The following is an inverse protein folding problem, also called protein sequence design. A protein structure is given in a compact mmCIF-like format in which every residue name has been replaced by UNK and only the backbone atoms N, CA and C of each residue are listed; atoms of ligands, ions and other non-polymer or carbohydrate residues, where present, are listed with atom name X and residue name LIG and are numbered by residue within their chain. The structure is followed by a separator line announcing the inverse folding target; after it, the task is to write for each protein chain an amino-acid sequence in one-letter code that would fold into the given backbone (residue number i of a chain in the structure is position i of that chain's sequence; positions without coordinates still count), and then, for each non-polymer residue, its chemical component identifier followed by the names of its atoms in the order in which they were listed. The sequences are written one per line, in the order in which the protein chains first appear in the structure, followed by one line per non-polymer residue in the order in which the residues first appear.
data_IF_541667089179
#
_entry.id   IF_541667089179
#
_cell.length_a   1.000
_cell.length_b   1.000
_cell.length_c   1.000
_cell.angle_alpha   90.00
_cell.angle_beta   90.00
_cell.angle_gamma   90.00
#
_symmetry.space_group_name_H-M   'P 1'
#
loop_
_entity.id
_entity.type
_entity.pdbx_description
1 polymer ?
#
# COMPACT_ATOMS: atom_id res chain seq x y z
N UNK A 1 6.50 -35.83 35.34
CA UNK A 1 6.26 -34.12 35.14
C UNK A 1 4.69 -33.74 34.72
N UNK A 2 4.18 -32.60 35.50
CA UNK A 2 2.65 -32.74 35.23
C UNK A 2 2.02 -32.66 33.91
N UNK A 3 1.09 -33.07 33.07
CA UNK A 3 0.72 -32.90 32.27
C UNK A 3 0.32 -31.75 31.54
N UNK A 4 0.25 -30.92 32.68
CA UNK A 4 -0.76 -29.51 32.39
C UNK A 4 0.61 -29.06 32.24
N UNK A 5 1.70 -28.96 32.94
CA UNK A 5 2.63 -28.57 32.74
C UNK A 5 3.69 -28.51 31.70
N UNK A 6 4.01 -29.48 31.29
CA UNK A 6 4.05 -29.71 29.74
C UNK A 6 3.69 -29.06 28.67
N UNK A 7 2.02 -29.14 28.84
CA UNK A 7 1.18 -28.68 27.34
C UNK A 7 1.21 -26.71 27.80
N UNK A 8 1.44 -26.41 29.09
CA UNK A 8 1.66 -25.14 28.87
C UNK A 8 3.00 -24.49 28.10
N UNK A 9 3.65 -25.80 28.24
CA UNK A 9 5.29 -25.07 27.95
C UNK A 9 5.00 -25.36 26.06
N UNK A 10 4.47 -26.33 25.62
CA UNK A 10 4.13 -26.14 24.35
C UNK A 10 3.26 -25.59 23.68
N UNK A 11 2.35 -25.00 24.12
CA UNK A 11 1.42 -23.57 24.21
C UNK A 11 2.73 -22.75 23.69
N UNK A 12 3.68 -22.36 24.67
CA UNK A 12 4.45 -21.36 24.64
C UNK A 12 5.50 -21.34 23.36
N UNK A 13 5.59 -22.76 23.34
CA UNK A 13 6.98 -22.46 22.06
C UNK A 13 5.78 -22.37 20.65
N UNK A 14 5.05 -22.75 20.53
CA UNK A 14 4.13 -22.62 19.34
C UNK A 14 3.95 -21.21 19.50
N UNK A 15 3.76 -19.87 20.56
CA UNK A 15 3.25 -18.68 20.29
C UNK A 15 4.61 -18.07 19.70
N UNK A 16 5.65 -18.70 20.54
CA UNK A 16 7.03 -17.80 19.89
C UNK A 16 7.40 -17.99 18.74
N UNK A 17 7.22 -19.36 17.73
CA UNK A 17 7.25 -19.71 16.53
C UNK A 17 6.47 -18.74 15.99
N UNK A 18 5.13 -18.64 16.05
CA UNK A 18 4.41 -18.06 15.74
C UNK A 18 4.43 -16.33 15.47
N UNK A 19 4.90 -15.80 16.40
CA UNK A 19 4.58 -14.97 16.40
C UNK A 19 6.45 -14.43 15.95
N UNK A 20 7.22 -14.89 15.77
CA UNK A 20 8.94 -15.23 15.32
C UNK A 20 8.64 -15.26 13.18
N UNK A 21 7.91 -16.33 12.75
CA UNK A 21 7.16 -16.26 11.61
C UNK A 21 6.62 -14.99 11.23
N UNK A 22 5.69 -14.45 11.46
CA UNK A 22 5.29 -13.22 11.41
C UNK A 22 6.10 -12.24 10.85
N UNK A 23 7.03 -12.08 11.84
CA UNK A 23 8.04 -10.82 12.12
C UNK A 23 9.09 -11.01 10.48
N UNK A 24 9.51 -11.99 10.68
CA UNK A 24 10.64 -12.46 9.38
C UNK A 24 9.64 -12.08 7.93
N UNK A 25 8.57 -12.58 8.00
CA UNK A 25 7.82 -12.32 6.08
C UNK A 25 7.29 -11.17 6.39
N UNK A 26 7.69 -9.94 7.16
CA UNK A 26 7.26 -8.58 7.18
C UNK A 26 8.64 -7.37 6.48
N UNK A 27 9.72 -8.34 6.85
CA UNK A 27 11.04 -7.71 6.01
C UNK A 27 11.37 -7.85 5.29
N UNK A 28 11.15 -9.26 4.48
CA UNK A 28 11.79 -10.07 2.77
C UNK A 28 10.74 -9.03 1.57
N UNK A 29 9.51 -8.62 2.51
CA UNK A 29 9.05 -7.88 1.39
C UNK A 29 8.99 -6.62 0.87
N UNK A 30 9.38 -5.29 2.10
CA UNK A 30 9.61 -4.26 2.25
C UNK A 30 11.12 -3.62 1.52
N UNK A 31 11.73 -2.72 1.37
CA UNK A 31 13.23 -1.77 0.92
C UNK A 31 12.62 -0.51 1.41
N UNK A 32 14.29 0.17 1.70
CA UNK A 32 14.29 1.58 2.37
C UNK A 32 13.80 2.13 1.28
N UNK A 33 13.08 3.29 1.28
CA UNK A 33 13.46 4.46 0.46
C UNK A 33 14.26 5.49 1.00
N UNK A 34 15.41 5.81 -0.52
CA UNK A 34 16.21 6.95 -0.09
C UNK A 34 15.13 8.40 -0.26
N UNK A 35 15.89 9.81 -0.35
CA UNK A 35 15.04 10.97 -0.46
C UNK A 35 14.92 10.87 -2.10
N UNK A 36 16.18 10.52 -3.20
CA UNK A 36 15.40 10.54 -4.53
C UNK A 36 14.28 9.75 -5.09
N UNK A 37 14.42 8.55 -4.34
CA UNK A 37 13.48 7.76 -4.86
C UNK A 37 11.99 8.22 -4.28
N UNK A 38 11.87 8.69 -2.76
CA UNK A 38 10.61 9.50 -3.07
C UNK A 38 10.22 10.25 -3.43
N UNK A 39 11.32 11.57 -3.83
CA UNK A 39 11.10 12.39 -5.26
C UNK A 39 10.59 11.92 -6.41
N UNK A 40 11.24 10.65 -6.79
CA UNK A 40 10.48 9.83 -8.27
C UNK A 40 9.84 9.64 -8.11
N UNK A 41 9.22 8.43 -7.18
CA UNK A 41 8.09 8.07 -6.72
C UNK A 41 6.34 8.97 -6.74
N UNK A 42 6.98 10.41 -6.12
CA UNK A 42 6.44 11.81 -6.06
C UNK A 42 5.62 11.96 -7.25
N UNK A 43 6.97 12.56 -7.76
CA UNK A 43 6.91 13.47 -9.17
C UNK A 43 6.40 12.39 -10.29
N UNK A 44 6.67 11.02 -10.68
CA UNK A 44 5.66 10.49 -11.36
C UNK A 44 4.12 10.14 -11.29
N UNK A 45 3.62 10.07 -9.44
CA UNK A 45 2.54 9.67 -9.58
C UNK A 45 1.94 11.25 -9.85
N UNK A 46 2.47 12.23 -9.17
CA UNK A 46 2.23 13.89 -10.00
C UNK A 46 1.31 14.03 -11.35
N UNK A 47 2.44 13.25 -11.89
CA UNK A 47 2.08 13.58 -13.23
C UNK A 47 1.41 12.36 -13.98
N UNK A 48 1.16 11.45 -13.38
CA UNK A 48 0.09 10.43 -14.15
C UNK A 48 -1.15 10.83 -13.20
N UNK A 49 -1.47 11.62 -12.24
CA UNK A 49 -2.94 11.91 -11.88
C UNK A 49 -2.67 13.22 -11.95
N UNK A 50 -2.11 13.37 -12.59
CA UNK A 50 -2.03 15.46 -13.05
C UNK A 50 -3.99 16.13 -13.44
N UNK A 51 -4.07 15.01 -14.08
CA UNK A 51 -5.40 14.97 -14.82
C UNK A 51 -6.77 14.53 -14.07
N UNK A 52 -6.70 13.87 -12.90
CA UNK A 52 -7.62 13.44 -11.62
C UNK A 52 -7.23 14.05 -10.43
N UNK A 53 -6.46 14.70 -10.41
CA UNK A 53 -6.31 15.90 -9.19
C UNK A 53 -6.75 17.67 -8.75
N UNK A 54 -7.65 17.85 -10.71
CA UNK A 54 -7.95 18.30 -10.64
C UNK A 54 -7.50 20.59 -10.45
N UNK A 55 -6.50 20.40 -10.41
CA UNK A 55 -5.97 22.00 -9.78
C UNK A 55 -5.71 21.58 -8.69
N UNK A 56 -6.40 21.08 -7.80
CA UNK A 56 -6.13 21.35 -6.24
C UNK A 56 -5.16 21.03 -5.42
N UNK A 57 -4.87 22.06 -4.67
CA UNK A 57 -3.66 21.59 -3.13
C UNK A 57 -3.65 20.82 -2.67
N UNK A 58 -2.71 19.67 -3.13
CA UNK A 58 -3.20 18.49 -1.90
C UNK A 58 -1.68 18.28 -1.21
N UNK A 59 -1.87 17.52 0.07
CA UNK A 59 -1.00 17.53 0.93
C UNK A 59 -0.48 16.03 0.27
N UNK A 60 1.18 15.58 -0.24
CA UNK A 60 1.15 14.92 -0.21
C UNK A 60 2.21 13.81 0.44
N UNK A 61 2.12 12.55 0.70
CA UNK A 61 2.65 11.76 2.13
C UNK A 61 3.13 10.73 1.12
N UNK A 62 4.15 10.04 1.46
CA UNK A 62 4.99 9.04 0.64
C UNK A 62 5.63 7.89 1.76
N UNK A 63 5.34 6.51 1.71
CA UNK A 63 6.20 5.76 2.94
C UNK A 63 7.63 5.97 2.77
N UNK A 64 7.68 5.50 4.11
CA UNK A 64 9.45 5.50 4.52
C UNK A 64 10.17 4.30 3.61
N UNK A 65 8.93 3.31 3.37
CA UNK A 65 9.49 2.13 3.04
C UNK A 65 8.53 1.56 1.66
N UNK A 66 8.73 1.01 0.96
CA UNK A 66 8.30 0.52 -0.61
C UNK A 66 8.23 -1.14 -0.54
N UNK A 67 7.17 -1.36 -1.34
CA UNK A 67 6.72 -2.92 -1.22
C UNK A 67 7.54 -3.84 -2.35
N UNK A 68 7.68 -4.97 -1.60
CA UNK A 68 8.33 -6.15 -2.98
C UNK A 68 6.98 -7.05 -3.21
N UNK A 69 6.14 -6.58 -4.65
CA UNK A 69 4.81 -7.51 -4.75
C UNK A 69 5.66 -8.59 -5.98
N UNK A 70 5.37 -9.59 -5.21
CA UNK A 70 5.53 -11.22 -6.59
C UNK A 70 4.97 -11.00 -7.77
N UNK A 71 4.79 -10.60 -9.16
CA UNK A 71 3.68 -11.06 -10.10
C UNK A 71 3.97 -11.88 -11.36
N UNK A 72 3.32 -11.91 -11.95
CA UNK A 72 3.19 -13.18 -12.86
C UNK A 72 4.72 -13.21 -13.89
N UNK A 73 5.14 -11.78 -13.73
CA UNK A 73 6.32 -11.21 -14.44
C UNK A 73 7.41 -11.08 -13.40
N UNK A 74 7.52 -11.62 -12.44
CA UNK A 74 8.47 -11.46 -11.62
C UNK A 74 8.22 -10.36 -10.79
N UNK A 75 9.31 -10.25 -9.67
CA UNK A 75 8.82 -9.31 -8.24
C UNK A 75 9.00 -7.72 -9.02
N UNK A 76 8.42 -6.76 -8.33
CA UNK A 76 8.25 -5.35 -8.96
C UNK A 76 8.47 -4.71 -7.74
N UNK A 77 8.86 -3.64 -7.59
CA UNK A 77 9.20 -2.60 -6.64
C UNK A 77 8.40 -1.85 -6.78
N UNK A 78 7.14 -1.46 -5.72
CA UNK A 78 6.40 -0.17 -5.73
C UNK A 78 6.25 0.58 -4.25
N UNK A 79 5.83 2.08 -4.56
CA UNK A 79 5.95 3.06 -3.20
C UNK A 79 4.37 3.48 -3.73
N UNK A 80 3.62 3.13 -2.35
CA UNK A 80 2.60 4.19 -2.03
C UNK A 80 2.83 5.37 -2.12
N UNK A 81 2.19 6.26 -2.74
CA UNK A 81 2.44 7.73 -2.72
C UNK A 81 0.48 8.13 -1.98
N UNK A 82 0.46 8.55 -1.34
CA UNK A 82 -1.36 9.72 -0.94
C UNK A 82 -0.97 11.23 -0.56
N UNK A 83 -1.92 11.59 -1.41
CA UNK A 83 -2.32 12.89 -1.94
C UNK A 83 -3.71 13.03 -0.94
N UNK A 84 -3.82 14.49 -0.14
CA UNK A 84 -4.66 14.38 0.68
C UNK A 84 -5.13 15.61 0.31
N UNK A 85 -6.43 15.91 0.25
CA UNK A 85 -6.87 17.36 -0.08
C UNK A 85 -8.52 17.38 1.02
N UNK A 86 -8.62 18.11 0.87
CA UNK A 86 -9.41 18.63 2.09
C UNK A 86 -11.13 17.71 2.09
N UNK A 87 -11.47 17.38 1.42
CA UNK A 87 -12.85 16.01 1.27
C UNK A 87 -12.28 15.40 0.06
N UNK A 88 -10.43 14.88 -0.54
CA UNK A 88 -10.44 13.97 -1.35
C UNK A 88 -8.92 13.38 -0.87
N UNK A 89 -8.72 12.04 -1.17
CA UNK A 89 -7.63 11.31 -0.46
C UNK A 89 -7.50 10.36 -1.73
N UNK A 90 -6.57 10.65 -2.53
CA UNK A 90 -5.87 9.40 -3.75
C UNK A 90 -4.76 8.66 -3.13
N UNK A 91 -4.83 7.75 -3.60
CA UNK A 91 -3.60 6.73 -2.30
C UNK A 91 -3.01 6.42 -4.42
N UNK A 92 -1.83 6.61 -4.88
CA UNK A 92 -1.38 5.25 -5.50
C UNK A 92 -0.13 4.97 -5.10
N UNK A 93 -0.49 3.64 -6.31
CA UNK A 93 1.19 2.99 -5.91
C UNK A 93 1.84 2.57 -7.15
N UNK A 94 2.93 3.16 -7.39
CA UNK A 94 4.00 3.34 -7.98
C UNK A 94 4.85 2.92 -8.45
N UNK A 95 5.30 1.56 -9.26
CA UNK A 95 6.51 0.92 -9.76
C UNK A 95 7.12 2.27 -10.22
N UNK A 96 8.80 1.57 -8.53
CA UNK A 96 9.83 2.06 -9.13
C UNK A 96 10.69 1.69 -10.05
N UNK A 97 10.63 0.84 -10.86
CA UNK A 97 11.15 0.79 -12.16
C UNK A 97 11.51 1.04 -13.34
N UNK A 98 10.11 1.95 -13.53
CA UNK A 98 9.24 2.38 -14.72
C UNK A 98 8.69 3.47 -14.53
N UNK A 99 8.49 3.87 -13.14
CA UNK A 99 7.37 5.27 -12.87
C UNK A 99 6.25 5.33 -13.30
N UNK A 100 5.36 4.04 -13.68
CA UNK A 100 4.01 3.93 -13.56
C UNK A 100 3.43 3.68 -12.38
N UNK A 101 1.93 4.80 -12.49
CA UNK A 101 1.30 4.12 -11.73
C UNK A 101 0.33 3.11 -12.00
N UNK A 102 0.01 2.18 -11.42
CA UNK A 102 -0.04 0.21 -11.58
C UNK A 102 -1.51 -0.08 -10.45
N UNK A 103 -1.51 0.90 -9.75
CA UNK A 103 -2.90 1.35 -8.79
C UNK A 103 -3.19 2.49 -8.45
N UNK A 104 -4.44 3.46 -8.71
CA UNK A 104 -5.28 4.27 -8.11
C UNK A 104 -6.19 3.90 -7.51
N UNK A 105 -6.15 4.65 -6.02
CA UNK A 105 -7.85 4.76 -5.73
C UNK A 105 -8.09 6.02 -5.10
N UNK A 106 -9.16 6.25 -5.39
CA UNK A 106 -9.83 7.91 -5.26
C UNK A 106 -10.62 7.51 -4.37
N UNK A 107 -10.73 8.18 -2.87
CA UNK A 107 -12.22 8.48 -1.86
C UNK A 107 -12.67 9.69 -2.02
N UNK A 108 -13.61 10.14 -2.08
CA UNK A 108 -14.24 11.88 -1.82
C UNK A 108 -14.89 11.32 -0.51
N UNK A 109 -14.83 12.49 0.29
CA UNK A 109 -15.48 12.78 1.63
C UNK A 109 -16.69 13.64 0.94
N UNK A 110 -17.87 13.33 0.14
CA UNK A 110 -18.98 14.52 0.39
C UNK A 110 -19.39 14.47 1.83
N UNK A 111 -19.21 15.83 2.55
CA UNK A 111 -20.04 15.68 3.85
C UNK A 111 -21.23 15.28 4.06
N UNK A 112 -21.56 13.87 4.34
CA UNK A 112 -23.02 13.49 5.33
C UNK A 112 -22.97 12.02 5.68
N UNK A 113 -23.16 12.24 6.82
CA UNK A 113 -23.09 11.15 7.94
C UNK A 113 -24.78 10.87 7.63
N UNK A 114 -24.97 10.73 6.60
CA UNK A 114 -26.67 9.58 5.64
C UNK A 114 -25.85 8.69 4.74
N UNK A 115 -26.17 7.39 4.01
CA UNK A 115 -26.91 6.16 5.20
C UNK A 115 -25.35 5.52 5.08
N UNK A 116 -24.99 5.16 6.87
CA UNK A 116 -24.53 3.40 6.72
C UNK A 116 -24.44 2.32 5.70
N UNK A 117 -23.45 2.27 5.24
CA UNK A 117 -23.55 0.54 4.49
C UNK A 117 -23.97 0.16 3.46
N UNK A 118 -23.92 0.46 1.89
CA UNK A 118 -24.01 -0.50 0.63
C UNK A 118 -22.44 0.08 0.05
N UNK A 119 -20.95 -0.94 -0.60
CA UNK A 119 -21.74 -2.06 -0.82
C UNK A 119 -21.55 -1.42 -2.43
N UNK A 120 -20.91 -0.66 -2.91
CA UNK A 120 -20.63 -0.65 -4.65
C UNK A 120 -19.34 -0.50 -4.60
N UNK A 121 -18.18 -1.28 -5.17
CA UNK A 121 -17.53 -1.54 -6.10
C UNK A 121 -16.19 -0.36 -6.01
N UNK A 122 -15.22 -1.26 -5.35
CA UNK A 122 -14.11 -1.01 -5.99
C UNK A 122 -13.47 -0.50 -7.20
N UNK A 123 -13.89 0.62 -7.86
CA UNK A 123 -13.12 0.47 -9.58
C UNK A 123 -11.89 0.39 -9.43
N UNK A 124 -11.22 -1.13 -9.85
CA UNK A 124 -9.93 -0.95 -10.27
C UNK A 124 -9.73 -1.32 -11.74
N UNK A 125 -9.59 -0.35 -11.81
CA UNK A 125 -8.87 0.01 -13.67
C UNK A 125 -7.25 -0.04 -13.34
N UNK A 126 -7.25 -1.85 -13.53
CA UNK A 126 -6.26 -2.63 -14.11
C UNK A 126 -6.04 -1.86 -15.48
N UNK A 127 -5.46 -1.03 -15.91
CA UNK A 127 -5.05 -0.36 -17.01
C UNK A 127 -3.85 -1.46 -17.36
N UNK A 128 -4.81 -2.95 -17.77
CA UNK A 128 -3.77 -3.38 -19.12
C UNK A 128 -3.96 -3.12 -20.37
N UNK A 129 -2.55 -2.63 -20.66
CA UNK A 129 -2.41 -2.60 -22.09
C UNK A 129 -2.11 -3.64 -22.49
N UNK A 130 -3.12 -4.31 -23.63
CA UNK A 130 -3.05 -5.05 -24.23
C UNK A 130 -1.93 -4.85 -25.52
N UNK A 131 -1.02 -5.79 -26.09
CA UNK A 131 -0.67 -5.73 -27.49
C UNK A 131 -1.08 -6.62 -28.25
#
# INVERSE_FOLDING_TARGET
MNPWKTLAVVMIFLLIIAVGIRYINTEEHTFSLNEEQKTFAISSAQDALKNEMGGSNYNITVQYHGRIISTANGDKKVVRVVFTSSNIIITALVDMDTGDVVEMNKMEYSGWMTGYQYGESLEHKRLLKAT
#
